data_IF_931975575162
#
_entry.id   IF_931975575162
#
_cell.length_a   1.000
_cell.length_b   1.000
_cell.length_c   1.000
_cell.angle_alpha   90.00
_cell.angle_beta   90.00
_cell.angle_gamma   90.00
#
_symmetry.space_group_name_H-M   'P 1'
#
loop_
_entity.id
_entity.type
_entity.pdbx_description
1 polymer ?
#
# COMPACT_ATOMS: atom_id res chain seq x y z
N UNK A 1 -6.05 -6.33 -46.81
CA UNK A 1 -6.62 -7.03 -45.82
C UNK A 1 -5.73 -7.54 -44.49
N UNK A 2 -4.16 -8.32 -44.24
CA UNK A 2 -3.58 -8.71 -43.57
C UNK A 2 -2.87 -7.56 -42.88
N UNK A 3 -2.34 -6.41 -43.65
CA UNK A 3 -1.78 -5.27 -42.83
C UNK A 3 -2.87 -4.29 -42.03
N UNK A 4 -4.22 -4.43 -42.26
CA UNK A 4 -5.22 -3.89 -41.70
C UNK A 4 -5.37 -4.37 -40.47
N UNK A 5 -5.41 -5.93 -40.36
CA UNK A 5 -5.47 -6.68 -39.80
C UNK A 5 -4.50 -6.45 -38.26
N UNK A 6 -3.13 -6.29 -38.89
CA UNK A 6 -1.46 -5.86 -38.05
C UNK A 6 -2.40 -5.28 -37.09
N UNK A 7 -2.45 -3.64 -37.90
CA UNK A 7 -2.77 -2.56 -37.32
C UNK A 7 -3.47 -2.84 -36.23
N UNK A 8 -4.66 -3.28 -36.57
CA UNK A 8 -5.83 -3.17 -35.70
C UNK A 8 -5.57 -4.22 -34.21
N UNK A 9 -4.72 -5.02 -34.07
CA UNK A 9 -3.61 -6.07 -33.48
C UNK A 9 -2.69 -4.89 -32.47
N UNK A 10 -2.33 -4.20 -33.64
CA UNK A 10 -1.49 -2.74 -32.65
C UNK A 10 -2.23 -2.21 -31.70
N UNK A 11 -3.22 -1.42 -32.08
CA UNK A 11 -3.88 -0.64 -31.34
C UNK A 11 -4.47 -1.22 -30.39
N UNK A 12 -5.08 -2.35 -30.36
CA UNK A 12 -5.72 -3.04 -29.01
C UNK A 12 -4.50 -3.46 -27.98
N UNK A 13 -3.16 -3.73 -28.43
CA UNK A 13 -1.88 -4.07 -27.70
C UNK A 13 -1.47 -2.75 -27.35
N UNK A 14 -2.45 -1.68 -27.42
CA UNK A 14 -2.18 -0.22 -26.56
C UNK A 14 -3.32 0.20 -25.41
N UNK A 15 -4.37 -0.68 -25.63
CA UNK A 15 -5.69 -0.62 -24.85
C UNK A 15 -5.52 -1.49 -23.25
N UNK A 16 -4.55 -0.41 -22.27
CA UNK A 16 -4.47 -1.32 -21.05
C UNK A 16 -5.65 -0.68 -20.38
N UNK A 17 -6.48 -1.73 -19.80
CA UNK A 17 -7.27 -1.48 -18.88
C UNK A 17 -6.72 -1.25 -17.25
N UNK A 18 -6.55 -0.15 -16.81
CA UNK A 18 -6.04 -0.20 -14.99
C UNK A 18 -7.27 -0.90 -14.36
N UNK A 19 -6.65 -2.08 -13.89
CA UNK A 19 -6.74 -2.95 -12.95
C UNK A 19 -6.54 -2.32 -11.70
N UNK A 20 -7.39 -1.74 -11.03
CA UNK A 20 -7.14 -1.17 -9.50
C UNK A 20 -7.20 -2.75 -8.77
N UNK A 21 -5.84 -3.29 -8.16
CA UNK A 21 -6.00 -4.09 -7.08
C UNK A 21 -6.64 -3.58 -5.90
N UNK A 22 -6.94 -2.32 -5.73
CA UNK A 22 -7.40 -2.04 -4.27
C UNK A 22 -8.70 -1.10 -4.77
N UNK A 23 -9.77 -1.32 -4.48
CA UNK A 23 -11.24 -0.96 -4.22
C UNK A 23 -10.87 0.09 -3.57
N UNK A 24 -10.68 0.13 -2.29
CA UNK A 24 -10.99 1.05 -0.74
C UNK A 24 -9.57 1.30 0.04
N UNK A 25 -9.09 2.50 0.22
CA UNK A 25 -8.37 2.92 1.52
C UNK A 25 -8.15 1.52 2.25
N UNK A 26 -7.05 1.04 2.92
CA UNK A 26 -6.21 -0.26 3.40
C UNK A 26 -6.69 0.01 4.97
N UNK A 27 -6.68 -0.61 5.52
CA UNK A 27 -6.70 -0.45 7.16
C UNK A 27 -5.70 -1.60 7.89
N UNK A 28 -4.47 -0.92 8.01
CA UNK A 28 -3.20 -1.13 8.03
C UNK A 28 -2.84 -1.21 10.00
N UNK A 29 -2.54 -2.66 10.43
CA UNK A 29 -2.19 -2.62 11.72
C UNK A 29 -0.45 -2.69 11.48
N UNK A 30 -0.04 -1.59 12.86
CA UNK A 30 1.03 -1.97 12.75
C UNK A 30 1.40 -2.41 14.07
N UNK A 31 1.73 -3.67 14.13
CA UNK A 31 2.48 -4.49 15.78
C UNK A 31 3.55 -4.45 16.29
N UNK A 32 3.63 -3.25 17.61
CA UNK A 32 4.75 -3.14 17.66
C UNK A 32 5.21 -4.01 19.57
N UNK A 33 6.28 -4.03 19.34
CA UNK A 33 6.21 -5.13 21.41
C UNK A 33 5.91 -4.19 22.05
N UNK A 34 6.97 -3.07 21.84
CA UNK A 34 6.90 -1.84 23.30
C UNK A 34 6.95 -0.25 21.93
N UNK A 35 6.34 0.54 23.16
CA UNK A 35 5.44 2.22 22.76
C UNK A 35 7.38 2.94 22.01
N UNK A 36 7.44 2.37 20.61
CA UNK A 36 7.54 3.08 19.66
C UNK A 36 8.46 2.32 18.75
N UNK A 37 8.16 0.81 19.11
CA UNK A 37 8.46 0.33 17.69
C UNK A 37 8.38 0.29 16.45
N UNK A 38 6.64 0.76 16.37
CA UNK A 38 6.03 1.29 15.21
C UNK A 38 6.89 2.47 14.31
N UNK A 39 6.69 3.48 15.59
CA UNK A 39 7.46 4.63 15.00
C UNK A 39 9.13 4.38 14.23
N UNK A 40 9.72 3.80 15.17
CA UNK A 40 11.12 4.08 14.66
C UNK A 40 11.37 2.92 13.53
N UNK A 41 10.39 1.38 13.80
CA UNK A 41 11.07 0.87 12.28
C UNK A 41 10.09 0.95 11.25
N UNK A 42 8.63 1.66 11.39
CA UNK A 42 7.71 1.27 10.54
C UNK A 42 6.87 3.46 9.92
N UNK A 43 7.45 4.22 10.77
CA UNK A 43 6.84 4.86 11.35
C UNK A 43 6.73 6.00 9.53
N UNK A 44 7.87 5.92 8.86
CA UNK A 44 7.99 6.44 7.29
C UNK A 44 7.04 5.39 6.78
N UNK A 45 6.83 4.56 6.73
CA UNK A 45 5.86 3.64 5.59
C UNK A 45 4.40 3.99 6.24
N UNK A 46 4.27 3.60 7.37
CA UNK A 46 2.90 4.11 8.01
C UNK A 46 2.67 5.80 7.58
N UNK A 47 4.11 6.80 7.46
CA UNK A 47 3.56 8.06 6.88
C UNK A 47 2.92 7.96 5.56
N UNK A 48 3.46 7.21 4.70
CA UNK A 48 3.20 7.13 2.99
C UNK A 48 1.93 6.33 2.78
N UNK A 49 1.67 5.11 3.59
CA UNK A 49 0.46 5.05 3.29
C UNK A 49 -0.73 5.89 4.01
N UNK A 50 -0.40 6.68 4.71
CA UNK A 50 -1.58 7.86 5.33
C UNK A 50 -1.00 8.92 4.47
N UNK A 51 -0.65 9.14 3.70
CA UNK A 51 -0.39 10.38 2.38
C UNK A 51 -1.18 9.98 1.44
N UNK A 52 -1.07 8.49 1.03
CA UNK A 52 -2.13 7.71 0.34
C UNK A 52 -3.58 7.13 0.38
N UNK A 53 -3.76 8.13 1.42
CA UNK A 53 -5.43 8.01 2.25
C UNK A 53 -5.82 6.39 2.49
N UNK A 54 -4.82 5.62 2.74
CA UNK A 54 -4.91 4.46 4.04
C UNK A 54 -5.07 4.78 5.80
N UNK A 55 -5.54 4.20 6.54
CA UNK A 55 -5.67 4.25 7.77
C UNK A 55 -4.64 3.45 8.16
N UNK A 56 -3.92 3.72 9.06
CA UNK A 56 -2.89 3.43 9.98
C UNK A 56 -3.62 3.16 11.54
N UNK A 57 -3.18 1.78 12.38
CA UNK A 57 -3.06 2.28 13.67
C UNK A 57 -2.04 1.40 13.88
N UNK A 58 -1.16 2.18 15.22
CA UNK A 58 -0.03 1.15 15.52
C UNK A 58 -0.55 0.57 16.81
N UNK A 59 0.01 -0.31 17.29
CA UNK A 59 -0.62 -1.35 18.65
C UNK A 59 0.87 -1.42 19.22
N UNK A 60 0.70 -1.26 20.39
CA UNK A 60 1.63 -1.71 21.05
C UNK A 60 1.48 -3.04 22.07
N UNK A 61 2.11 -4.19 22.13
CA UNK A 61 1.90 -5.17 22.84
C UNK A 61 2.07 -4.92 24.37
N UNK A 62 2.90 -4.06 25.03
CA UNK A 62 3.18 -3.56 26.29
C UNK A 62 3.57 -2.22 26.64
N UNK A 63 2.96 -2.11 27.54
CA UNK A 63 3.17 -0.42 28.00
C UNK A 63 4.74 0.27 28.28
N UNK A 64 6.04 -1.13 28.01
CA UNK A 64 7.38 -0.49 28.14
C UNK A 64 7.49 -0.04 29.55
N UNK A 65 7.02 -0.23 30.44
CA UNK A 65 7.54 0.39 31.88
C UNK A 65 8.69 -0.37 32.49
N UNK A 66 9.29 -1.20 31.87
CA UNK A 66 10.73 -2.08 32.11
C UNK A 66 11.68 -0.76 31.57
N UNK A 67 11.56 0.12 30.94
CA UNK A 67 12.51 0.42 30.06
C UNK A 67 12.71 -0.06 28.61
N UNK A 68 12.08 0.83 28.11
CA UNK A 68 11.42 0.08 26.31
C UNK A 68 10.18 -1.07 26.34
#
# INVERSE_FOLDING_TARGET
>A
MKNTFLLLLLILSYIHFPVNAQEKPLKILMIGAHPDDCDIKGGGTAALFAEMGHQVKFISVTNGDAGH
#
